data_IF_740435448407
#
_entry.id   IF_740435448407
#
_cell.length_a   1.000
_cell.length_b   1.000
_cell.length_c   1.000
_cell.angle_alpha   90.00
_cell.angle_beta   90.00
_cell.angle_gamma   90.00
#
_symmetry.space_group_name_H-M   'P 1'
#
loop_
_entity.id
_entity.type
_entity.pdbx_description
1 polymer ?
#
# COMPACT_ATOMS: atom_id res chain seq x y z
N UNK A 1 4.65 7.08 4.03
CA UNK A 1 4.44 6.88 2.64
C UNK A 1 5.47 8.71 2.34
N UNK A 2 4.56 9.85 3.22
CA UNK A 2 5.35 10.80 2.52
C UNK A 2 6.82 11.03 3.26
N UNK A 3 7.33 10.44 4.24
CA UNK A 3 8.29 10.74 4.42
C UNK A 3 9.44 9.94 3.67
N UNK A 4 8.55 8.77 3.15
CA UNK A 4 9.60 8.10 1.81
C UNK A 4 9.52 8.44 0.74
N UNK A 5 8.37 9.53 0.49
CA UNK A 5 8.65 10.21 -1.04
C UNK A 5 9.48 11.48 -0.86
N UNK A 6 9.58 11.85 0.12
CA UNK A 6 10.94 13.13 0.62
C UNK A 6 12.22 12.58 0.56
N UNK A 7 12.60 11.42 1.41
CA UNK A 7 13.58 10.72 1.18
C UNK A 7 13.80 10.33 -0.33
N UNK A 8 13.46 9.64 -0.93
CA UNK A 8 13.66 9.33 -2.58
C UNK A 8 13.96 10.82 -3.30
N UNK A 9 13.50 12.13 -3.37
CA UNK A 9 13.69 13.61 -3.47
C UNK A 9 15.04 13.74 -2.87
N UNK A 10 15.65 13.20 -1.65
CA UNK A 10 16.79 13.88 -0.94
C UNK A 10 16.22 15.00 -0.72
N UNK A 11 15.08 15.17 0.02
CA UNK A 11 14.07 16.45 0.99
C UNK A 11 14.82 15.92 2.08
N UNK A 12 15.07 16.60 3.07
CA UNK A 12 15.34 16.72 4.51
C UNK A 12 14.10 16.07 5.47
N UNK A 13 14.11 16.13 6.42
CA UNK A 13 12.90 15.85 6.88
C UNK A 13 13.17 14.87 8.49
N UNK A 14 12.14 15.36 9.27
CA UNK A 14 11.99 14.50 11.01
C UNK A 14 10.36 13.88 10.88
N UNK A 15 10.74 12.69 11.36
CA UNK A 15 9.21 12.05 12.09
C UNK A 15 9.00 12.21 13.14
N UNK A 16 7.91 12.99 13.65
CA UNK A 16 7.50 13.18 15.21
C UNK A 16 5.85 12.62 14.75
N UNK A 17 5.94 11.16 15.80
CA UNK A 17 4.93 10.69 16.29
C UNK A 17 4.87 10.60 17.86
N UNK A 18 3.75 10.81 18.14
CA UNK A 18 3.33 10.34 19.74
C UNK A 18 3.70 8.66 20.34
N UNK A 19 2.86 7.78 19.54
CA UNK A 19 3.38 6.50 19.32
C UNK A 19 5.07 6.09 18.86
N UNK A 20 5.54 5.36 20.08
CA UNK A 20 6.58 4.80 19.17
C UNK A 20 6.69 3.63 18.24
N UNK A 21 5.40 2.87 17.71
CA UNK A 21 5.26 1.76 17.06
C UNK A 21 3.67 1.50 16.66
N UNK A 22 3.82 1.54 15.63
CA UNK A 22 2.30 0.54 14.86
C UNK A 22 1.54 0.36 15.79
N UNK A 23 -0.09 0.59 15.80
CA UNK A 23 -0.91 -0.01 17.08
C UNK A 23 -1.60 -1.37 16.66
N UNK A 24 -0.99 -1.95 17.76
CA UNK A 24 -1.46 -3.26 17.22
C UNK A 24 -3.05 -3.83 16.97
N UNK A 25 -4.01 -3.01 16.98
CA UNK A 25 -4.70 -2.74 16.48
C UNK A 25 -5.21 -3.24 14.93
N UNK A 26 -5.02 -3.89 14.18
CA UNK A 26 -4.98 -4.16 12.98
C UNK A 26 -5.87 -4.50 11.99
N UNK A 27 -6.28 -3.34 12.15
CA UNK A 27 -7.48 -3.14 10.68
C UNK A 27 -7.05 -3.16 9.28
N UNK A 28 -7.36 -4.49 8.53
CA UNK A 28 -7.23 -4.38 7.55
C UNK A 28 -7.29 -3.84 6.39
N UNK A 29 -6.86 -2.89 5.75
CA UNK A 29 -7.29 -1.62 4.76
C UNK A 29 -7.57 -2.18 3.14
N UNK A 30 -8.24 -1.72 2.36
CA UNK A 30 -7.76 -1.96 1.01
C UNK A 30 -6.46 -0.77 0.58
N UNK A 31 -5.92 -1.18 -0.62
CA UNK A 31 -4.63 -0.27 -1.39
C UNK A 31 -5.93 -0.77 -2.63
N UNK A 32 -5.94 0.73 -2.97
CA UNK A 32 -6.17 1.07 -4.29
C UNK A 32 -5.02 0.92 -5.12
N UNK A 33 -5.35 0.53 -6.67
CA UNK A 33 -4.76 0.16 -7.60
C UNK A 33 -3.32 1.56 -7.70
N UNK A 34 -4.17 3.26 -7.84
CA UNK A 34 -3.06 3.84 -8.12
C UNK A 34 -2.19 4.37 -6.49
N UNK A 35 -2.62 3.88 -5.66
CA UNK A 35 -1.72 3.56 -4.54
C UNK A 35 -0.70 2.51 -4.45
N UNK A 36 -1.10 1.49 -4.96
CA UNK A 36 -0.05 0.27 -6.00
C UNK A 36 1.03 0.60 -6.84
N UNK A 37 0.93 2.09 -7.56
CA UNK A 37 1.23 2.25 -8.38
C UNK A 37 2.86 3.07 -7.54
N UNK A 38 1.83 3.61 -6.50
CA UNK A 38 2.99 4.52 -5.72
C UNK A 38 3.79 4.14 -4.80
N UNK A 39 3.71 2.76 -4.38
CA UNK A 39 4.38 1.80 -3.70
C UNK A 39 5.04 1.01 -4.90
N UNK A 40 5.35 1.50 -6.00
CA UNK A 40 5.53 0.36 -6.75
C UNK A 40 6.80 1.35 -7.79
N UNK A 41 6.75 2.92 -7.73
CA UNK A 41 7.69 3.70 -7.69
C UNK A 41 8.79 3.90 -6.50
N UNK A 42 8.02 3.29 -5.40
CA UNK A 42 8.88 3.37 -4.06
C UNK A 42 9.49 1.64 -3.83
N UNK A 43 9.25 1.18 -4.85
CA UNK A 43 10.05 -0.26 -5.03
C UNK A 43 9.50 -1.13 -3.87
N UNK A 44 8.68 -1.26 -3.00
CA UNK A 44 7.93 -1.71 -2.00
C UNK A 44 6.64 -2.79 -2.68
N UNK A 45 6.55 -2.36 -3.64
CA UNK A 45 5.25 -2.94 -4.36
C UNK A 45 5.30 -4.49 -4.46
N UNK A 46 6.46 -5.13 -4.24
CA UNK A 46 6.53 -6.47 -4.55
C UNK A 46 6.16 -7.19 -2.89
N UNK A 47 6.75 -6.66 -1.98
CA UNK A 47 6.99 -6.84 -0.49
C UNK A 47 5.34 -6.67 0.09
N UNK A 48 4.53 -5.85 -0.25
CA UNK A 48 3.29 -5.38 -0.03
C UNK A 48 2.71 -6.52 -0.23
N UNK A 49 2.19 -6.96 -1.52
CA UNK A 49 2.03 -7.99 -2.67
C UNK A 49 1.74 -9.22 -1.70
N UNK A 50 2.72 -10.19 -1.34
CA UNK A 50 3.40 -10.87 -0.80
C UNK A 50 2.88 -11.21 0.12
N UNK A 51 2.48 -9.85 0.95
CA UNK A 51 2.40 -10.03 2.52
C UNK A 51 0.55 -9.86 2.39
N UNK A 52 -0.29 -9.37 1.61
CA UNK A 52 -1.54 -9.13 1.39
C UNK A 52 -2.05 -10.46 0.26
N UNK A 53 -3.63 -9.71 0.17
CA UNK A 53 -4.40 -10.47 -0.36
C UNK A 53 -4.88 -9.92 -1.59
N UNK A 54 -4.57 -10.41 -2.84
CA UNK A 54 -5.28 -9.74 -4.10
C UNK A 54 -6.85 -10.15 -3.99
N UNK A 55 -7.28 -8.81 -4.64
CA UNK A 55 -8.93 -8.97 -4.66
C UNK A 55 -8.71 -8.39 -6.01
N UNK A 56 -9.37 -9.50 -7.11
CA UNK A 56 -9.85 -9.22 -8.84
C UNK A 56 -10.91 -8.64 -8.74
N UNK A 57 -11.73 -8.67 -7.60
CA UNK A 57 -12.97 -8.37 -8.33
C UNK A 57 -13.98 -7.78 -6.53
N UNK A 58 -14.69 -7.29 -7.31
CA UNK A 58 -15.47 -6.38 -6.25
C UNK A 58 -17.03 -6.66 -6.08
N UNK A 59 -17.85 -7.16 -5.75
CA UNK A 59 -19.07 -7.49 -5.25
C UNK A 59 -20.14 -6.53 -5.04
N UNK A 60 -20.72 -5.81 -5.21
CA UNK A 60 -22.07 -5.30 -4.91
C UNK A 60 -23.12 -5.76 -4.37
N UNK A 61 -23.38 -6.24 -3.52
CA UNK A 61 -24.52 -6.99 -2.84
C UNK A 61 -25.99 -5.84 -2.07
N UNK A 62 -26.69 -6.16 -2.58
CA UNK A 62 -28.22 -5.67 -1.61
C UNK A 62 -28.93 -6.53 -1.44
N UNK A 63 -29.37 -6.51 -0.23
CA UNK A 63 -30.33 -7.54 0.59
C UNK A 63 -30.08 -8.90 0.04
N UNK A 64 -28.35 -8.90 0.49
CA UNK A 64 -27.86 -10.63 0.19
C UNK A 64 -27.89 -10.51 -1.10
N UNK A 65 -28.60 -10.30 -2.40
CA UNK A 65 -28.37 -10.10 -3.20
C UNK A 65 -27.12 -9.05 -4.53
N UNK A 66 -26.74 -10.26 -5.13
CA UNK A 66 -25.68 -9.66 -6.07
C UNK A 66 -26.42 -8.60 -7.11
N UNK A 67 -25.74 -6.80 -7.24
CA UNK A 67 -26.37 -5.94 -7.44
C UNK A 67 -25.68 -5.78 -9.04
N UNK A 68 -23.70 -5.92 -8.96
CA UNK A 68 -23.06 -5.92 -9.59
C UNK A 68 -21.50 -6.42 -9.64
N UNK A 69 -21.63 -6.34 -10.68
CA UNK A 69 -19.29 -7.00 -9.99
C UNK A 69 -18.32 -5.88 -10.90
N UNK A 70 -17.87 -5.91 -10.21
CA UNK A 70 -16.68 -4.81 -10.61
C UNK A 70 -15.75 -5.61 -10.69
N UNK A 71 -15.19 -6.18 -12.43
CA UNK A 71 -14.11 -7.18 -12.32
C UNK A 71 -12.86 -5.88 -12.36
N UNK A 72 -11.75 -6.01 -11.93
CA UNK A 72 -10.46 -5.27 -12.31
C UNK A 72 -9.60 -5.56 -13.41
N UNK A 73 -9.52 -6.50 -13.91
CA UNK A 73 -8.86 -6.86 -14.93
C UNK A 73 -9.20 -6.15 -16.12
N UNK A 74 -10.12 -5.45 -15.95
CA UNK A 74 -10.94 -4.22 -17.60
C UNK A 74 -9.99 -3.27 -17.12
N UNK A 75 -8.78 -3.17 -16.31
CA UNK A 75 -7.52 -2.13 -16.14
C UNK A 75 -6.49 -2.39 -16.72
N UNK A 76 -6.30 -4.15 -17.21
CA UNK A 76 -5.10 -4.56 -17.35
C UNK A 76 -3.85 -3.85 -18.57
N UNK A 77 -4.92 -3.34 -19.27
CA UNK A 77 -4.09 -2.32 -20.50
C UNK A 77 -3.74 -0.65 -20.00
N UNK A 78 -3.73 -0.32 -18.43
CA UNK A 78 -4.16 0.81 -18.25
C UNK A 78 -3.03 0.69 -17.40
N UNK A 79 -3.08 -0.20 -16.27
CA UNK A 79 -2.28 -0.08 -14.91
C UNK A 79 -1.69 -1.93 -14.91
N UNK A 80 -0.25 -2.00 -14.58
CA UNK A 80 -0.10 -3.06 -13.56
C UNK A 80 -0.60 -4.11 -12.63
N UNK A 81 -1.31 -3.05 -12.04
CA UNK A 81 -1.61 -3.83 -10.91
C UNK A 81 -3.72 -3.79 -10.72
N UNK A 82 -3.90 -4.27 -11.96
CA UNK A 82 -5.99 -4.66 -12.47
C UNK A 82 -6.09 -5.26 -11.28
N UNK A 83 -6.29 -4.64 -9.93
CA UNK A 83 -6.52 -5.16 -8.38
C UNK A 83 -6.43 -4.28 -7.89
N UNK A 84 -7.02 -4.67 -6.64
CA UNK A 84 -6.64 -3.90 -5.32
C UNK A 84 -6.28 -5.65 -3.88
N UNK A 85 -5.00 -4.43 -3.37
CA UNK A 85 -4.30 -5.40 -2.28
C UNK A 85 -5.39 -5.33 -1.37
N UNK A 86 -5.29 -6.12 -0.31
CA UNK A 86 -6.17 -6.11 1.19
C UNK A 86 -4.96 -6.38 2.08
N UNK A 87 -4.41 -5.67 2.67
CA UNK A 87 -3.32 -5.95 3.52
C UNK A 87 -3.71 -4.96 4.74
N UNK A 88 -3.44 -5.81 5.96
CA UNK A 88 -3.18 -5.05 7.32
C UNK A 88 -2.42 -3.70 7.07
N UNK A 89 -2.47 -2.77 7.70
CA UNK A 89 -2.26 -1.47 7.81
C UNK A 89 -0.67 -1.92 8.83
N UNK A 90 -0.36 -2.27 9.62
CA UNK A 90 0.76 -2.34 10.70
C UNK A 90 1.82 -3.50 9.29
N UNK A 91 1.06 -4.07 8.71
CA UNK A 91 2.67 -4.67 7.57
C UNK A 91 2.86 -3.73 6.55
N UNK A 92 1.86 -2.70 6.45
CA UNK A 92 2.15 -1.48 4.91
C UNK A 92 3.09 -0.44 6.11
N UNK A 93 2.69 -0.11 7.33
CA UNK A 93 3.71 0.65 7.95
C UNK A 93 4.79 0.25 8.07
N UNK A 94 5.18 -0.67 8.34
CA UNK A 94 6.48 -1.66 8.72
C UNK A 94 7.29 -1.54 7.39
N UNK A 95 6.78 -1.89 6.00
CA UNK A 95 7.35 -1.93 5.21
C UNK A 95 8.24 -0.44 4.85
N UNK A 96 6.86 0.50 4.96
CA UNK A 96 7.37 1.46 4.59
C UNK A 96 8.57 2.23 5.95
N UNK A 97 8.50 1.57 6.82
CA UNK A 97 9.81 2.34 7.59
C UNK A 97 11.09 1.27 7.52
N UNK A 98 11.36 0.14 7.00
CA UNK A 98 12.24 -0.39 6.73
C UNK A 98 12.55 -0.07 5.20
N UNK A 99 11.85 0.59 4.22
CA UNK A 99 11.95 1.15 3.23
C UNK A 99 13.09 2.78 3.52
N UNK A 100 12.45 3.53 4.30
CA UNK A 100 13.05 5.20 4.84
C UNK A 100 14.32 4.50 5.67
N UNK A 101 14.73 3.30 6.56
CA UNK A 101 15.45 2.82 7.04
C UNK A 101 17.09 2.81 6.39
N UNK A 102 16.56 2.01 4.88
CA UNK A 102 17.32 2.07 3.92
C UNK A 102 17.95 3.14 3.21
N UNK A 103 16.86 3.54 2.90
CA UNK A 103 17.24 5.47 2.11
C UNK A 103 18.28 6.20 2.99
N UNK A 104 18.14 6.31 4.26
CA UNK A 104 18.75 7.35 4.95
C UNK A 104 20.34 6.34 5.32
N UNK A 105 20.46 5.59 5.08
CA UNK A 105 21.79 4.74 5.25
C UNK A 105 22.37 4.95 4.04
N UNK A 106 22.52 5.40 3.02
CA UNK A 106 22.37 5.49 1.61
C UNK A 106 23.28 7.13 1.71
N UNK A 107 22.28 7.83 2.45
CA UNK A 107 22.97 9.11 2.60
C UNK A 107 23.43 9.51 3.52
N UNK A 108 24.19 8.92 4.65
CA UNK A 108 24.62 8.79 5.81
C UNK A 108 26.29 8.53 5.42
#
# INVERSE_FOLDING_TARGET
MLASQLAIHGVNFRIIDKKADYTPYSRAHIIHTCTLEILDQMKISEQAIEQGIIANDLNWLFKGKKLLESKFIAFANITKFPYMLMIEQSKTERILAERISIETSVYS
#
